data_IF_476489510989
#
_entry.id   IF_476489510989
#
_cell.length_a   1.000
_cell.length_b   1.000
_cell.length_c   1.000
_cell.angle_alpha   90.00
_cell.angle_beta   90.00
_cell.angle_gamma   90.00
#
_symmetry.space_group_name_H-M   'P 1'
#
loop_
_entity.id
_entity.type
_entity.pdbx_description
1 polymer ?
#
# COMPACT_ATOMS: atom_id res chain seq x y z
N UNK A 1 27.18 18.06 53.84
CA UNK A 1 26.48 18.68 52.98
C UNK A 1 26.97 18.22 52.05
N UNK A 2 27.20 17.41 50.90
CA UNK A 2 27.56 17.68 50.00
C UNK A 2 26.30 16.15 48.90
N UNK A 3 25.06 16.73 48.64
CA UNK A 3 24.60 15.98 48.07
C UNK A 3 25.10 15.75 46.54
N UNK A 4 25.41 14.13 46.71
CA UNK A 4 25.61 13.16 45.50
C UNK A 4 24.78 13.42 44.16
N UNK A 5 24.79 14.02 43.37
CA UNK A 5 24.37 13.91 42.16
C UNK A 5 23.78 12.82 41.34
N UNK A 6 22.66 12.55 40.74
CA UNK A 6 22.05 11.04 40.49
C UNK A 6 23.42 10.50 39.36
N UNK A 7 23.78 9.66 39.38
CA UNK A 7 24.47 9.00 38.12
C UNK A 7 23.87 9.00 37.01
N UNK A 8 24.68 9.30 36.11
CA UNK A 8 23.99 9.67 34.54
C UNK A 8 23.92 8.11 33.91
N UNK A 9 22.73 7.46 33.94
CA UNK A 9 22.52 6.23 33.25
C UNK A 9 23.46 6.37 31.93
N UNK A 10 24.52 5.16 31.93
CA UNK A 10 24.87 5.81 30.36
C UNK A 10 23.93 4.70 29.82
N UNK A 11 23.34 5.70 28.75
CA UNK A 11 22.19 4.92 27.73
C UNK A 11 23.10 3.51 27.12
N UNK A 12 22.58 2.54 27.05
CA UNK A 12 24.02 1.47 25.71
C UNK A 12 23.30 2.53 24.81
N UNK A 13 24.12 2.24 23.74
CA UNK A 13 24.05 2.42 22.31
C UNK A 13 23.10 1.94 21.67
N UNK A 14 22.09 3.13 21.15
CA UNK A 14 21.14 2.57 20.70
C UNK A 14 21.34 1.46 19.15
N UNK A 15 20.64 0.02 19.26
CA UNK A 15 20.48 -0.84 18.79
C UNK A 15 20.91 -0.19 17.12
N UNK A 16 19.87 0.94 16.66
CA UNK A 16 19.65 1.08 15.49
C UNK A 16 20.98 2.70 15.11
N UNK A 17 22.00 2.49 15.87
CA UNK A 17 23.15 3.54 15.37
C UNK A 17 23.77 3.00 14.49
N UNK A 18 23.79 4.16 13.52
CA UNK A 18 24.11 4.01 11.99
C UNK A 18 23.15 3.42 10.77
N UNK A 19 22.70 2.91 11.36
CA UNK A 19 21.18 2.74 10.12
C UNK A 19 20.67 3.86 9.41
N UNK A 20 20.35 4.54 9.62
CA UNK A 20 20.18 6.13 9.06
C UNK A 20 20.43 7.77 9.90
N UNK A 21 20.52 8.36 9.45
CA UNK A 21 21.05 9.55 9.94
C UNK A 21 19.03 10.48 9.93
N UNK A 22 17.83 9.70 9.22
CA UNK A 22 17.05 9.95 9.14
C UNK A 22 15.81 9.24 10.01
N UNK A 23 15.11 10.02 11.14
CA UNK A 23 14.69 9.34 11.91
C UNK A 23 13.31 7.78 11.27
N UNK A 24 13.59 6.69 11.23
CA UNK A 24 12.73 6.07 10.78
C UNK A 24 11.75 5.37 11.81
N UNK A 25 10.27 5.60 11.29
CA UNK A 25 9.68 4.57 11.94
C UNK A 25 9.55 3.28 12.15
N UNK A 26 10.79 2.70 12.83
CA UNK A 26 10.86 1.46 12.87
C UNK A 26 10.06 0.61 13.63
N UNK A 27 9.19 1.08 14.70
CA UNK A 27 8.03 0.46 15.42
C UNK A 27 6.91 0.45 14.72
N UNK A 28 6.16 1.71 14.20
CA UNK A 28 4.92 1.96 13.04
C UNK A 28 5.62 0.51 11.74
N UNK A 29 6.73 0.38 11.38
CA UNK A 29 7.02 -0.66 10.18
C UNK A 29 6.70 -1.98 11.20
N UNK A 30 6.95 -2.26 11.82
CA UNK A 30 6.74 -3.92 12.29
C UNK A 30 5.50 -4.16 12.92
N UNK A 31 4.61 -3.00 13.39
CA UNK A 31 3.37 -2.81 13.27
C UNK A 31 2.32 -2.93 12.34
N UNK A 32 2.66 -2.10 11.19
CA UNK A 32 2.25 -2.62 9.74
C UNK A 32 2.28 -4.25 8.92
N UNK A 33 3.93 -4.54 9.37
CA UNK A 33 3.88 -5.86 9.00
C UNK A 33 2.63 -6.99 9.74
N UNK A 34 2.84 -6.82 10.90
CA UNK A 34 2.25 -7.73 12.23
C UNK A 34 0.88 -7.07 11.77
N UNK A 35 -0.06 -6.27 11.54
CA UNK A 35 -1.23 -6.11 11.14
C UNK A 35 -1.74 -6.51 9.46
N UNK A 36 -0.23 -6.57 8.71
CA UNK A 36 -0.48 -7.57 7.25
C UNK A 36 -1.05 -8.78 7.83
N UNK A 37 0.51 -9.41 8.28
CA UNK A 37 0.11 -10.85 8.66
C UNK A 37 -0.88 -11.38 9.20
N UNK A 38 -1.71 -10.39 10.42
CA UNK A 38 -2.92 -10.58 11.14
C UNK A 38 -4.06 -11.03 9.61
N UNK A 39 -3.94 -9.70 9.21
CA UNK A 39 -5.06 -10.06 8.08
C UNK A 39 -4.91 -10.84 7.38
N UNK A 40 -4.28 -11.45 6.98
CA UNK A 40 -4.14 -13.26 6.33
C UNK A 40 -4.57 -14.13 7.05
N UNK A 41 -4.09 -13.78 8.37
CA UNK A 41 -4.64 -15.10 9.10
C UNK A 41 -6.24 -14.55 9.23
N UNK A 42 -6.59 -13.50 9.16
CA UNK A 42 -8.16 -13.13 9.65
C UNK A 42 -8.61 -14.08 8.45
N UNK A 43 -8.53 -13.27 7.48
CA UNK A 43 -9.03 -13.87 5.78
C UNK A 43 -8.84 -15.50 6.08
N UNK A 44 -7.64 -16.39 6.30
CA UNK A 44 -7.74 -17.61 6.34
C UNK A 44 -8.65 -18.31 7.61
N UNK A 45 -8.51 -17.83 8.39
CA UNK A 45 -9.93 -18.37 9.16
C UNK A 45 -11.49 -17.98 9.11
N UNK A 46 -11.60 -16.96 8.54
CA UNK A 46 -12.87 -16.44 7.86
C UNK A 46 -13.10 -17.48 6.83
N UNK A 47 -12.00 -17.74 5.88
CA UNK A 47 -12.60 -19.22 4.77
C UNK A 47 -13.21 -20.03 5.31
N UNK A 48 -12.20 -21.03 6.47
CA UNK A 48 -12.23 -21.88 6.96
C UNK A 48 -13.66 -21.98 8.23
N UNK A 49 -14.59 -20.83 8.54
CA UNK A 49 -15.06 -20.94 9.25
C UNK A 49 -16.55 -20.55 8.46
N UNK A 50 -16.39 -20.31 7.33
CA UNK A 50 -17.39 -20.00 6.28
C UNK A 50 -17.50 -21.03 5.24
N UNK A 51 -16.92 -21.95 5.75
CA UNK A 51 -16.55 -23.48 4.91
C UNK A 51 -16.10 -23.22 3.21
N UNK A 52 -15.50 -22.08 3.00
CA UNK A 52 -14.76 -21.50 1.97
C UNK A 52 -13.30 -22.28 1.34
N UNK A 53 -13.59 -23.08 0.41
CA UNK A 53 -12.17 -23.65 0.32
C UNK A 53 -11.39 -22.85 -0.84
N UNK A 54 -10.24 -22.60 -0.93
CA UNK A 54 -9.76 -21.82 -1.54
C UNK A 54 -9.11 -23.36 -2.61
N UNK A 55 -9.10 -22.49 -4.15
CA UNK A 55 -9.01 -23.25 -5.32
C UNK A 55 -7.41 -24.24 -5.56
N UNK A 56 -7.45 -25.47 -5.69
CA UNK A 56 -6.64 -26.20 -5.75
C UNK A 56 -5.40 -25.31 -6.84
N UNK A 57 -5.95 -24.56 -8.11
CA UNK A 57 -5.40 -24.01 -8.73
C UNK A 57 -6.03 -22.58 -8.95
N UNK A 58 -4.83 -21.59 -9.22
CA UNK A 58 -5.94 -20.49 -8.88
C UNK A 58 -5.62 -20.13 -10.73
N UNK A 59 -7.25 -19.81 -11.64
CA UNK A 59 -7.68 -20.19 -12.81
C UNK A 59 -6.50 -18.57 -13.41
N UNK A 60 -5.94 -18.69 -14.34
CA UNK A 60 -4.67 -17.92 -15.20
C UNK A 60 -5.33 -16.49 -15.23
N UNK A 61 -6.62 -16.68 -15.87
CA UNK A 61 -7.67 -15.18 -15.92
C UNK A 61 -7.68 -14.29 -14.83
N UNK A 62 -7.77 -14.95 -13.45
CA UNK A 62 -8.22 -14.21 -12.25
C UNK A 62 -6.86 -13.55 -12.10
N UNK A 63 -5.63 -14.29 -12.21
CA UNK A 63 -4.40 -14.07 -11.78
C UNK A 63 -3.84 -12.83 -12.95
N UNK A 64 -4.39 -12.94 -14.03
CA UNK A 64 -3.87 -11.19 -15.32
C UNK A 64 -5.04 -10.38 -14.73
N UNK A 65 -6.33 -10.69 -14.28
CA UNK A 65 -7.22 -9.42 -14.01
C UNK A 65 -6.89 -8.72 -12.76
N UNK A 66 -6.63 -10.05 -11.34
CA UNK A 66 -6.05 -9.23 -10.31
C UNK A 66 -4.86 -8.83 -10.14
N UNK A 67 -3.85 -8.89 -11.20
CA UNK A 67 -2.75 -8.17 -11.41
C UNK A 67 -2.39 -6.67 -11.72
N UNK A 68 -3.44 -6.50 -13.13
CA UNK A 68 -3.42 -5.20 -13.72
C UNK A 68 -4.46 -4.63 -12.81
N UNK A 69 -5.45 -5.35 -12.16
CA UNK A 69 -6.02 -4.10 -11.02
C UNK A 69 -5.76 -3.97 -9.71
N UNK A 70 -4.67 -4.63 -9.60
CA UNK A 70 -3.66 -4.51 -8.57
C UNK A 70 -3.17 -3.25 -8.57
N UNK A 71 -2.12 -3.37 -10.13
CA UNK A 71 -1.43 -2.33 -10.15
C UNK A 71 -1.93 -0.87 -10.25
N UNK A 72 -2.57 -1.24 -10.86
CA UNK A 72 -3.79 0.80 -11.32
C UNK A 72 -4.47 0.93 -10.18
N UNK A 73 -4.90 0.06 -9.00
CA UNK A 73 -5.25 0.11 -7.27
C UNK A 73 -4.47 0.74 -6.73
N UNK A 74 -3.69 0.34 -6.76
CA UNK A 74 -2.21 0.80 -6.09
C UNK A 74 -1.82 2.16 -6.45
N UNK A 75 -1.84 2.58 -7.47
CA UNK A 75 -1.08 3.73 -8.29
C UNK A 75 -2.30 4.85 -8.08
N UNK A 76 -3.44 4.33 -8.27
CA UNK A 76 -4.68 5.42 -7.96
C UNK A 76 -4.59 5.61 -6.49
N UNK A 77 -4.25 4.73 -5.68
CA UNK A 77 -4.44 5.32 -4.18
C UNK A 77 -3.63 6.08 -4.11
N UNK A 78 -2.02 5.84 -4.31
CA UNK A 78 -0.68 5.70 -3.93
C UNK A 78 -0.23 7.41 -4.50
N UNK A 79 -0.78 7.77 -5.62
CA UNK A 79 -0.51 8.76 -6.62
C UNK A 79 -1.56 9.61 -7.10
N UNK A 80 -2.37 9.08 -7.33
CA UNK A 80 -3.75 10.28 -8.32
C UNK A 80 -4.09 11.77 -7.11
N UNK A 81 -4.03 12.46 -7.67
CA UNK A 81 -4.74 13.79 -7.23
C UNK A 81 -6.13 13.54 -6.43
N UNK A 82 -7.10 12.74 -7.10
CA UNK A 82 -8.22 12.63 -6.83
C UNK A 82 -8.41 12.07 -5.17
N UNK A 83 -7.55 11.34 -5.42
CA UNK A 83 -7.91 10.66 -3.95
C UNK A 83 -6.68 10.99 -2.83
N UNK A 84 -5.95 12.35 -3.21
CA UNK A 84 -5.29 12.95 -2.15
C UNK A 84 -5.82 13.12 -0.92
N UNK A 85 -6.80 13.51 -0.47
CA UNK A 85 -7.72 13.51 0.76
C UNK A 85 -7.19 12.42 1.19
N UNK A 86 -7.31 10.99 1.16
CA UNK A 86 -6.75 9.76 1.57
C UNK A 86 -5.52 9.64 2.18
N UNK A 87 -4.42 10.60 1.35
CA UNK A 87 -3.32 10.37 1.70
C UNK A 87 -2.63 11.75 2.82
N UNK A 88 -3.51 13.30 2.62
CA UNK A 88 -3.23 14.51 3.02
C UNK A 88 -3.22 13.85 4.91
N UNK A 89 -4.00 13.55 5.53
CA UNK A 89 -3.80 13.32 6.95
C UNK A 89 -1.77 13.20 7.04
N UNK A 90 -1.95 11.96 6.73
CA UNK A 90 -0.12 11.39 6.87
C UNK A 90 1.28 12.07 5.86
N UNK A 91 0.55 13.02 4.68
CA UNK A 91 1.63 12.99 3.60
C UNK A 91 1.76 14.36 3.60
N UNK A 92 2.77 15.17 2.83
CA UNK A 92 2.73 16.41 2.40
C UNK A 92 3.37 16.46 1.18
N UNK A 93 2.28 17.46 0.15
CA UNK A 93 1.92 17.91 -0.98
C UNK A 93 3.71 18.65 -1.50
N UNK A 94 4.48 17.39 -2.44
CA UNK A 94 5.81 17.96 -3.03
C UNK A 94 5.51 19.10 -4.43
N UNK A 95 5.11 18.01 -5.62
CA UNK A 95 4.99 18.38 -6.76
C UNK A 95 4.00 17.49 -7.46
N UNK A 96 3.18 17.78 -8.74
CA UNK A 96 2.53 17.43 -9.48
C UNK A 96 3.78 16.33 -10.44
N UNK A 97 3.08 15.17 -10.47
CA UNK A 97 4.12 14.04 -10.80
C UNK A 97 2.69 13.59 -12.55
N UNK A 98 2.95 13.66 -13.27
CA UNK A 98 2.15 13.16 -14.51
C UNK A 98 1.32 13.66 -14.97
N UNK A 99 0.19 13.27 -15.60
CA UNK A 99 -1.05 13.30 -16.07
C UNK A 99 -2.05 13.19 -14.68
N UNK A 100 -2.28 13.80 -13.47
CA UNK A 100 -3.35 13.85 -12.98
C UNK A 100 -2.77 12.72 -11.37
N UNK A 101 -1.36 12.99 -11.35
CA UNK A 101 -0.91 12.14 -10.26
C UNK A 101 -0.30 12.92 -9.62
N UNK A 102 0.24 12.88 -8.31
CA UNK A 102 1.29 13.53 -7.29
C UNK A 102 2.41 13.31 -6.56
N UNK A 103 4.01 14.10 -6.45
CA UNK A 103 4.38 13.41 -5.68
C UNK A 103 4.20 13.93 -4.04
N UNK A 104 4.21 13.36 -3.46
CA UNK A 104 4.24 13.84 -1.55
C UNK A 104 5.29 12.74 -0.88
N UNK A 105 5.01 13.61 0.43
CA UNK A 105 6.60 13.19 1.21
C UNK A 105 5.55 12.62 2.65
N UNK A 106 6.11 11.66 3.37
CA UNK A 106 5.63 11.25 4.76
C UNK A 106 5.70 12.14 5.21
N UNK A 107 4.37 12.60 6.44
CA UNK A 107 4.83 13.43 7.29
C UNK A 107 4.71 13.00 8.60
N UNK A 108 5.35 14.01 9.94
CA UNK A 108 4.80 13.44 11.45
C UNK A 108 6.17 12.42 11.73
N UNK A 109 5.77 11.67 13.02
CA UNK A 109 6.84 10.60 13.19
C UNK A 109 5.87 9.94 14.03
N UNK A 110 6.71 8.62 14.11
CA UNK A 110 6.08 7.39 14.51
C UNK A 110 5.59 6.61 13.40
N UNK A 111 4.36 6.28 14.12
CA UNK A 111 3.00 5.27 13.28
C UNK A 111 2.70 5.90 12.00
N UNK A 112 2.43 7.63 12.34
CA UNK A 112 1.31 8.60 11.47
C UNK A 112 2.66 8.69 10.30
N UNK A 113 4.07 8.75 10.21
CA UNK A 113 4.78 8.23 9.37
C UNK A 113 5.12 7.14 8.67
N UNK A 114 4.93 5.98 9.17
CA UNK A 114 4.67 5.13 8.54
C UNK A 114 3.23 4.43 7.65
N UNK A 115 2.27 4.80 8.46
CA UNK A 115 1.19 5.05 7.27
C UNK A 115 1.54 5.82 5.98
N UNK A 116 2.08 6.66 6.35
CA UNK A 116 2.68 7.77 5.01
C UNK A 116 3.38 7.03 4.19
N UNK A 117 4.36 6.25 5.01
CA UNK A 117 5.26 5.78 4.10
C UNK A 117 4.29 4.50 3.21
N UNK A 118 3.41 3.84 3.45
CA UNK A 118 3.14 2.84 3.03
C UNK A 118 2.00 3.52 1.80
N UNK A 119 0.92 4.57 2.52
CA UNK A 119 0.32 5.27 1.44
C UNK A 119 0.88 5.77 0.23
N UNK A 120 1.78 6.33 -0.30
CA UNK A 120 2.46 6.88 -0.99
C UNK A 120 3.64 5.59 -1.89
N UNK A 121 4.15 4.99 -1.54
CA UNK A 121 4.84 3.66 -1.65
C UNK A 121 3.20 2.91 -2.67
N UNK A 122 3.60 2.60 -3.62
CA UNK A 122 2.82 1.82 -4.50
C UNK A 122 3.04 0.64 -4.37
N UNK A 123 4.33 0.08 -4.66
CA UNK A 123 4.62 -1.55 -4.76
C UNK A 123 4.18 -1.83 -3.02
N UNK A 124 4.37 -1.28 -2.16
CA UNK A 124 3.87 -1.66 -0.35
C UNK A 124 2.17 -1.47 -0.34
N UNK A 125 1.36 -0.69 -1.20
CA UNK A 125 0.01 -0.90 -1.30
C UNK A 125 -0.31 -1.57 -2.07
N UNK A 126 0.50 -2.04 -3.11
CA UNK A 126 -0.36 -3.49 -3.89
C UNK A 126 0.14 -4.44 -3.71
N UNK A 127 0.74 -5.16 -2.34
CA UNK A 127 0.67 -6.14 -1.39
C UNK A 127 -0.45 -6.20 -0.42
N UNK A 128 -0.99 -5.25 -0.07
CA UNK A 128 -2.34 -5.27 0.05
C UNK A 128 -3.38 -5.05 -0.39
N UNK A 129 -3.56 -5.04 -1.43
CA UNK A 129 -4.41 -4.76 -2.56
C UNK A 129 -4.51 -6.45 -3.24
N UNK A 130 -2.97 -6.83 -3.09
CA UNK A 130 -3.02 -8.08 -3.58
C UNK A 130 -3.60 -9.36 -2.80
N UNK A 131 -3.54 -9.17 -1.29
CA UNK A 131 -3.71 -9.86 -0.39
C UNK A 131 -5.24 -9.64 -0.55
N UNK A 132 -6.05 -8.42 -0.43
CA UNK A 132 -7.39 -8.40 -0.26
C UNK A 132 -7.94 -8.96 -1.48
N UNK A 133 -7.63 -8.90 -2.78
CA UNK A 133 -8.26 -9.73 -4.11
C UNK A 133 -8.25 -11.12 -3.94
N UNK A 134 -6.97 -11.83 -3.37
CA UNK A 134 -6.69 -12.81 -2.77
C UNK A 134 -7.87 -13.48 -1.97
N UNK A 135 -7.66 -13.08 -1.01
CA UNK A 135 -9.02 -12.95 0.42
C UNK A 135 -10.46 -12.80 -0.23
N UNK A 136 -10.83 -12.20 -1.37
CA UNK A 136 -11.97 -11.56 -1.57
C UNK A 136 -12.60 -12.74 -2.63
N UNK A 137 -11.37 -13.38 -3.65
CA UNK A 137 -11.83 -14.39 -4.58
C UNK A 137 -12.08 -15.71 -3.74
N UNK A 138 -11.36 -16.08 -2.33
CA UNK A 138 -12.42 -17.34 -1.70
C UNK A 138 -13.32 -17.04 -1.23
N UNK A 139 -13.86 -15.58 -0.01
CA UNK A 139 -14.62 -14.98 0.19
C UNK A 139 -16.12 -14.44 -0.27
N UNK A 140 -15.48 -14.15 -1.21
CA UNK A 140 -16.69 -13.21 -2.76
C UNK A 140 -16.39 -13.02 -3.91
N UNK A 141 -15.93 -14.24 -4.38
CA UNK A 141 -15.90 -14.16 -6.11
C UNK A 141 -16.56 -13.67 -6.98
N UNK A 142 -17.63 -13.18 -7.21
CA UNK A 142 -18.07 -12.62 -8.35
C UNK A 142 -17.91 -11.31 -7.99
N UNK A 143 -18.18 -10.55 -6.03
CA UNK A 143 -18.04 -9.10 -6.28
C UNK A 143 -16.52 -8.89 -6.55
N UNK A 144 -15.65 -9.55 -5.90
CA UNK A 144 -13.78 -9.60 -6.06
C UNK A 144 -13.76 -9.70 -7.62
N UNK A 145 -14.69 -10.84 -8.56
CA UNK A 145 -14.18 -10.28 -9.98
C UNK A 145 -14.51 -8.81 -10.76
N UNK A 146 -16.11 -8.89 -10.04
CA UNK A 146 -16.48 -7.53 -10.66
C UNK A 146 -15.80 -6.16 -10.67
N UNK A 147 -14.93 -6.08 -9.46
CA UNK A 147 -14.30 -4.90 -9.01
C UNK A 147 -12.57 -5.03 -9.68
N UNK A 148 -12.06 -6.62 -10.31
CA UNK A 148 -10.91 -6.46 -10.60
C UNK A 148 -11.29 -6.23 -12.06
N UNK A 149 -12.52 -7.02 -12.96
CA UNK A 149 -12.48 -6.21 -14.40
C UNK A 149 -13.10 -4.94 -14.36
N UNK A 150 -13.67 -4.73 -13.33
CA UNK A 150 -13.53 -2.75 -14.04
C UNK A 150 -12.07 -2.26 -13.52
N UNK A 151 -11.29 -2.15 -12.71
CA UNK A 151 -9.98 -1.78 -12.88
C UNK A 151 -8.90 -2.53 -13.82
N UNK A 152 -9.43 -3.37 -14.16
CA UNK A 152 -8.60 -4.15 -15.46
C UNK A 152 -9.21 -3.17 -16.91
N UNK A 153 -10.82 -2.96 -16.91
CA UNK A 153 -10.79 -2.29 -17.99
C UNK A 153 -10.37 -0.96 -18.30
N UNK A 154 -10.71 -0.09 -16.52
CA UNK A 154 -10.23 1.19 -16.90
C UNK A 154 -8.44 1.29 -16.92
N UNK A 155 -7.69 0.12 -16.74
CA UNK A 155 -6.21 0.04 -17.03
C UNK A 155 -6.16 0.28 -18.64
N UNK A 156 -6.80 -0.69 -19.44
CA UNK A 156 -6.73 -0.67 -20.92
C UNK A 156 -7.48 0.57 -21.82
N UNK A 157 -8.49 1.43 -20.80
CA UNK A 157 -9.03 2.79 -21.11
C UNK A 157 -7.47 4.02 -21.39
N UNK A 158 -6.61 3.89 -19.95
CA UNK A 158 -5.56 4.62 -19.52
C UNK A 158 -4.37 4.85 -21.08
N UNK A 159 -4.43 3.39 -21.34
CA UNK A 159 -3.56 2.84 -22.35
C UNK A 159 -4.60 3.34 -23.78
N UNK A 160 -5.38 3.30 -23.84
CA UNK A 160 -5.87 3.96 -25.43
C UNK A 160 -6.09 5.60 -24.81
N UNK A 161 -5.78 6.41 -23.90
CA UNK A 161 -6.13 7.70 -23.86
C UNK A 161 -4.82 8.00 -23.97
N UNK A 162 -3.41 7.15 -23.81
CA UNK A 162 -1.65 7.61 -24.05
C UNK A 162 -1.63 7.15 -25.33
N UNK A 163 -2.26 5.99 -25.90
CA UNK A 163 -1.97 6.06 -27.21
C UNK A 163 -3.01 6.66 -28.67
N UNK A 164 -3.61 7.43 -28.17
CA UNK A 164 -4.77 8.40 -29.05
C UNK A 164 -3.72 9.76 -28.87
N UNK A 165 -3.10 9.90 -27.91
CA UNK A 165 -2.70 11.22 -27.75
C UNK A 165 -1.01 11.05 -28.75
N UNK A 166 -0.49 9.72 -28.71
CA UNK A 166 0.57 10.02 -29.23
C UNK A 166 0.68 9.83 -30.84
N UNK A 167 -0.42 9.41 -31.15
CA UNK A 167 -1.60 9.79 -32.41
C UNK A 167 -1.47 10.75 -32.89
N UNK A 168 -2.33 11.99 -32.33
CA UNK A 168 -2.24 12.91 -32.33
C UNK A 168 -1.23 14.07 -32.43
N UNK A 169 -0.22 14.00 -31.62
CA UNK A 169 0.96 14.45 -31.59
C UNK A 169 2.03 14.33 -33.13
N UNK A 170 1.66 13.30 -33.67
CA UNK A 170 2.05 13.16 -34.84
C UNK A 170 1.98 13.16 -35.77
N UNK A 171 0.17 13.65 -35.96
CA UNK A 171 -0.14 14.58 -37.01
C UNK A 171 -0.10 16.14 -37.71
#
# INVERSE_FOLDING_TARGET
MEAQAPERVQQAPDPFSGYSEEEQPLAGRVTLVGAFAGSLVAAAVAARITGREPPERPHPGDIVMVGVATHKLSRLLAKSKATSFLRAPFTEFEEPCGTGEVDERPRGHGMRRAVGELLICPYCLSQWIAAGFTAGLVLAPRATRLVAASYTAQTVGDFLHVAFRACDDRA
#
